data_IF_362560705536
#
_entry.id   IF_362560705536
#
_cell.length_a   1.000
_cell.length_b   1.000
_cell.length_c   1.000
_cell.angle_alpha   90.00
_cell.angle_beta   90.00
_cell.angle_gamma   90.00
#
_symmetry.space_group_name_H-M   'P 1'
#
loop_
_entity.id
_entity.type
_entity.pdbx_description
1 polymer ?
#
# COMPACT_ATOMS: atom_id res chain seq x y z
N UNK A 1 -19.91 6.42 6.91
CA UNK A 1 -18.75 6.53 5.98
C UNK A 1 -18.05 7.59 7.43
N UNK A 2 -17.10 7.20 8.09
CA UNK A 2 -16.23 8.36 8.94
C UNK A 2 -15.13 8.70 8.26
N UNK A 3 -14.83 10.12 8.33
CA UNK A 3 -13.55 10.68 7.55
C UNK A 3 -12.96 11.28 8.98
N UNK A 4 -11.41 11.16 8.78
CA UNK A 4 -10.88 11.72 10.01
C UNK A 4 -9.76 12.35 9.39
N UNK A 5 -9.39 13.49 9.76
CA UNK A 5 -7.89 14.12 8.94
C UNK A 5 -7.31 14.49 10.14
N UNK A 6 -5.97 14.69 9.78
CA UNK A 6 -4.60 15.46 10.96
C UNK A 6 -5.13 15.08 12.66
N UNK A 7 -5.62 13.05 11.94
CA UNK A 7 -5.89 12.59 13.29
C UNK A 7 -4.15 12.36 14.29
N UNK A 8 -4.51 12.36 15.94
CA UNK A 8 -3.82 12.24 16.84
C UNK A 8 -4.06 10.61 16.59
N UNK A 9 -3.39 9.59 17.77
CA UNK A 9 -3.43 8.46 18.14
C UNK A 9 -4.86 8.17 18.79
N UNK A 10 -4.95 9.20 19.50
CA UNK A 10 -5.83 9.37 20.81
C UNK A 10 -7.52 9.59 19.98
N UNK A 11 -7.54 10.12 18.61
CA UNK A 11 -8.28 10.21 18.12
C UNK A 11 -9.08 8.75 17.14
N UNK A 12 -7.91 8.26 17.18
CA UNK A 12 -8.15 6.95 15.89
C UNK A 12 -8.70 5.72 16.92
N UNK A 13 -8.42 5.96 18.50
CA UNK A 13 -8.79 5.03 19.28
C UNK A 13 -10.13 4.84 19.56
N UNK A 14 -10.71 6.21 19.23
CA UNK A 14 -12.08 6.22 19.25
C UNK A 14 -13.31 5.76 18.64
N UNK A 15 -12.05 5.24 17.15
CA UNK A 15 -13.00 4.10 16.14
C UNK A 15 -12.83 3.13 16.82
N UNK A 16 -12.25 2.08 17.45
CA UNK A 16 -12.18 0.73 17.98
C UNK A 16 -13.69 0.66 18.82
N UNK A 17 -14.29 1.70 19.50
CA UNK A 17 -15.61 1.13 20.09
C UNK A 17 -16.88 1.20 18.72
N UNK A 18 -16.49 1.71 17.21
CA UNK A 18 -17.07 1.50 16.40
C UNK A 18 -17.69 0.05 15.42
N UNK A 19 -18.22 -0.78 16.14
CA UNK A 19 -18.38 -2.01 15.54
C UNK A 19 -19.13 -1.96 14.35
N UNK A 20 -19.97 -1.00 14.15
CA UNK A 20 -20.47 -1.20 12.68
C UNK A 20 -19.94 -0.62 11.40
N UNK A 21 -18.46 -0.20 11.87
CA UNK A 21 -17.79 0.75 10.91
C UNK A 21 -17.79 -0.24 9.64
N UNK A 22 -18.33 0.32 8.29
CA UNK A 22 -18.07 -0.69 6.98
C UNK A 22 -17.34 0.52 6.05
N UNK A 23 -17.18 1.68 6.51
CA UNK A 23 -16.29 2.69 5.31
C UNK A 23 -15.48 3.63 6.03
N UNK A 24 -14.18 3.65 5.96
CA UNK A 24 -13.35 4.66 6.59
C UNK A 24 -12.43 5.51 5.83
N UNK A 25 -12.17 6.89 6.12
CA UNK A 25 -11.40 7.15 5.38
C UNK A 25 -9.98 8.37 5.96
N UNK A 26 -9.30 8.17 6.52
CA UNK A 26 -7.91 8.80 6.97
C UNK A 26 -6.89 9.54 5.70
N UNK A 27 -7.02 10.63 6.15
CA UNK A 27 -5.99 11.68 5.75
C UNK A 27 -5.19 12.60 6.60
N UNK A 28 -3.85 12.53 6.19
CA UNK A 28 -3.19 13.36 6.97
C UNK A 28 -2.89 13.08 7.98
N UNK A 29 -2.65 11.05 8.64
CA UNK A 29 -2.49 11.19 9.73
C UNK A 29 -0.68 11.14 10.18
N UNK A 30 -0.46 11.03 11.22
CA UNK A 30 1.40 10.92 11.21
C UNK A 30 1.46 9.56 10.84
N UNK A 31 2.75 9.15 10.37
CA UNK A 31 3.36 7.76 10.17
C UNK A 31 3.61 7.02 10.79
N UNK A 32 3.59 7.26 12.33
CA UNK A 32 3.88 6.33 13.56
C UNK A 32 2.40 6.00 13.72
N UNK A 33 1.08 5.69 13.04
CA UNK A 33 0.30 5.54 13.09
C UNK A 33 0.20 4.36 12.75
N UNK A 34 1.49 4.16 11.25
CA UNK A 34 1.03 2.78 10.84
C UNK A 34 1.98 1.60 11.83
N UNK A 35 2.24 1.71 12.80
CA UNK A 35 2.91 1.05 13.77
C UNK A 35 2.12 0.82 15.06
N UNK A 36 1.10 1.87 15.05
CA UNK A 36 0.44 1.25 16.54
C UNK A 36 -0.82 0.78 16.24
N UNK A 37 -1.49 -0.54 17.36
CA UNK A 37 -2.71 -1.39 17.38
C UNK A 37 -3.30 -0.76 17.05
N UNK A 38 -4.26 -0.69 16.45
CA UNK A 38 -5.93 -0.43 16.45
C UNK A 38 -6.78 -1.51 15.72
N UNK A 39 -8.03 -1.77 16.87
CA UNK A 39 -8.52 -2.81 16.85
C UNK A 39 -9.90 -1.98 15.84
N UNK A 40 -9.90 -1.89 14.63
CA UNK A 40 -10.78 -1.84 13.77
C UNK A 40 -11.68 -2.81 13.39
N UNK A 41 -12.97 -2.73 12.95
CA UNK A 41 -14.11 -3.03 12.69
C UNK A 41 -13.54 -4.30 11.49
N UNK A 42 -14.36 -5.73 11.98
CA UNK A 42 -13.68 -6.69 10.64
C UNK A 42 -14.75 -6.49 9.74
N UNK A 43 -16.11 -5.34 9.81
CA UNK A 43 -16.98 -5.13 8.93
C UNK A 43 -16.32 -4.46 8.32
N UNK A 44 -15.27 -3.33 7.93
CA UNK A 44 -14.51 -2.69 7.06
C UNK A 44 -14.39 -3.39 5.62
N UNK A 45 -15.08 -2.65 4.73
CA UNK A 45 -15.23 -2.63 3.54
C UNK A 45 -14.99 -2.25 2.55
N UNK A 46 -14.57 -0.74 3.09
CA UNK A 46 -14.19 0.02 1.90
C UNK A 46 -13.41 1.15 2.90
N UNK A 47 -12.55 1.45 2.21
CA UNK A 47 -11.28 2.77 2.94
C UNK A 47 -10.56 3.60 1.54
N UNK A 48 -9.92 4.46 2.35
CA UNK A 48 -8.82 5.51 1.89
C UNK A 48 -8.15 5.72 2.76
N UNK A 49 -6.86 5.18 2.65
CA UNK A 49 -5.57 5.51 3.75
C UNK A 49 -4.80 6.36 2.88
N UNK A 50 -4.69 7.44 3.68
CA UNK A 50 -3.75 8.23 3.46
C UNK A 50 -2.84 9.03 4.62
N UNK A 51 -1.36 8.05 4.95
CA UNK A 51 -0.95 8.04 6.07
C UNK A 51 0.66 8.24 5.85
N UNK A 52 1.23 8.90 6.90
CA UNK A 52 2.92 9.65 7.21
C UNK A 52 3.01 10.52 5.80
N UNK A 53 2.05 10.78 5.38
CA UNK A 53 2.33 11.63 3.72
C UNK A 53 2.43 13.22 4.02
N UNK A 54 3.61 14.19 4.49
CA UNK A 54 3.83 15.41 3.87
C UNK A 54 4.00 16.02 2.80
N UNK A 55 2.82 16.24 2.20
CA UNK A 55 3.22 17.55 0.91
C UNK A 55 2.23 16.84 -0.23
N UNK A 56 2.07 18.08 -1.02
CA UNK A 56 0.95 17.37 -2.22
C UNK A 56 1.27 16.44 -3.30
N UNK A 57 2.57 15.56 -3.23
CA UNK A 57 2.56 14.94 -4.27
C UNK A 57 2.54 13.48 -3.90
N UNK A 58 1.20 13.39 -3.22
CA UNK A 58 1.01 11.86 -2.92
C UNK A 58 -0.11 11.82 -4.52
N UNK A 59 -0.42 10.54 -4.58
CA UNK A 59 -1.86 10.43 -5.28
C UNK A 59 -2.29 11.69 -5.67
N UNK A 60 -2.36 11.68 -6.92
CA UNK A 60 -3.51 13.14 -7.56
C UNK A 60 -4.62 12.64 -6.63
N UNK A 61 -5.44 13.37 -6.23
CA UNK A 61 -6.53 13.32 -5.76
C UNK A 61 -7.61 12.81 -6.45
N UNK A 62 -7.33 12.90 -8.03
CA UNK A 62 -8.05 12.56 -9.01
C UNK A 62 -8.15 11.00 -9.09
N UNK A 63 -7.43 10.35 -8.32
CA UNK A 63 -7.27 9.12 -8.48
C UNK A 63 -8.11 8.08 -6.93
N UNK A 64 -8.25 8.75 -6.19
CA UNK A 64 -8.62 8.72 -4.92
C UNK A 64 -10.03 8.85 -5.27
N UNK A 65 -10.43 10.00 -6.37
CA UNK A 65 -12.10 9.96 -7.00
C UNK A 65 -12.12 8.74 -7.72
N UNK A 66 -13.32 7.55 -6.72
CA UNK A 66 -13.84 6.87 -7.13
C UNK A 66 -13.41 5.13 -8.05
N UNK A 67 -12.43 5.04 -8.18
CA UNK A 67 -11.94 3.71 -9.26
C UNK A 67 -11.98 2.66 -8.43
N UNK A 68 -11.38 2.84 -6.90
CA UNK A 68 -11.01 1.44 -5.88
C UNK A 68 -11.52 1.61 -4.31
N UNK A 69 -12.61 0.79 -4.11
CA UNK A 69 -13.23 0.61 -2.71
C UNK A 69 -12.05 0.69 -1.83
N UNK A 70 -10.56 0.47 -1.53
CA UNK A 70 -9.78 -0.17 -1.08
C UNK A 70 -8.76 0.34 -1.22
N UNK A 71 -8.33 1.39 -1.08
CA UNK A 71 -7.66 2.48 -1.68
C UNK A 71 -6.22 3.10 -0.31
N UNK A 72 -4.81 2.02 0.01
CA UNK A 72 -3.14 3.07 1.05
C UNK A 72 -2.62 3.56 0.30
N UNK A 73 -2.50 4.83 0.56
CA UNK A 73 -1.28 5.25 0.19
C UNK A 73 -0.46 5.59 1.91
N UNK A 74 0.48 4.99 1.48
CA UNK A 74 1.74 5.57 3.05
C UNK A 74 2.82 5.49 2.68
N UNK A 75 2.98 6.31 3.61
CA UNK A 75 4.69 6.68 3.44
C UNK A 75 5.52 5.98 4.87
N UNK A 76 6.50 4.47 4.29
CA UNK A 76 7.16 3.79 5.17
C UNK A 76 8.22 4.00 5.18
N UNK A 77 8.77 4.39 6.38
CA UNK A 77 10.25 4.94 6.09
C UNK A 77 11.26 4.19 6.75
N UNK A 78 10.62 3.65 7.86
CA UNK A 78 11.32 2.65 8.87
C UNK A 78 11.20 1.46 8.36
N UNK A 79 12.33 0.29 8.53
CA UNK A 79 12.38 -1.25 8.68
C UNK A 79 11.54 -1.80 9.37
N UNK A 80 10.97 -1.54 10.71
CA UNK A 80 10.11 -2.20 11.32
C UNK A 80 8.89 -2.83 11.05
N UNK A 81 8.49 -3.82 11.62
CA UNK A 81 7.36 -4.34 11.01
C UNK A 81 5.85 -3.41 11.11
N UNK A 82 5.22 -3.64 10.19
CA UNK A 82 3.81 -2.67 9.91
C UNK A 82 2.66 -3.32 11.45
N UNK A 83 1.86 -2.71 11.72
CA UNK A 83 0.89 -3.53 12.90
C UNK A 83 -0.02 -4.13 11.50
N UNK A 84 -0.53 -4.93 12.85
CA UNK A 84 -1.77 -5.92 12.34
C UNK A 84 -2.67 -5.24 11.52
N UNK A 85 -2.97 -4.56 11.56
CA UNK A 85 -4.36 -3.30 10.80
C UNK A 85 -3.79 -3.08 10.04
N UNK A 86 -3.05 -2.51 9.60
CA UNK A 86 -2.55 -2.18 8.65
C UNK A 86 -2.04 -3.52 7.50
N UNK A 87 -1.54 -4.85 7.97
CA UNK A 87 -1.24 -5.69 7.39
C UNK A 87 -2.57 -6.43 6.79
N UNK A 88 -3.24 -6.24 7.80
CA UNK A 88 -4.97 -6.89 7.47
C UNK A 88 -5.45 -6.23 6.11
N UNK A 89 -5.49 -5.15 6.21
CA UNK A 89 -5.49 -3.76 5.07
C UNK A 89 -5.34 -3.92 3.70
N UNK A 90 -4.11 -4.30 4.05
CA UNK A 90 -2.77 -4.41 2.53
C UNK A 90 -3.33 -5.69 2.03
N UNK A 91 -3.48 -6.88 2.39
CA UNK A 91 -3.92 -7.69 1.45
C UNK A 91 -4.86 -7.60 0.81
N UNK A 92 -6.08 -6.92 1.57
CA UNK A 92 -7.50 -6.63 0.84
C UNK A 92 -7.15 -5.23 -0.11
N UNK A 93 -6.58 -4.38 -0.20
CA UNK A 93 -6.41 -3.38 -1.13
C UNK A 93 -6.09 -3.78 -2.21
N UNK A 94 -6.63 -2.49 -3.07
CA UNK A 94 -6.83 -2.70 -4.27
C UNK A 94 -5.60 -2.10 -5.25
N UNK A 95 -5.58 -0.59 -4.42
CA UNK A 95 -4.48 0.26 -4.86
C UNK A 95 -3.61 0.87 -3.94
N UNK A 96 -2.56 0.28 -4.16
CA UNK A 96 -1.45 0.39 -2.97
C UNK A 96 -0.39 1.66 -3.49
N UNK A 97 -0.13 2.71 -2.99
CA UNK A 97 1.22 3.38 -2.83
C UNK A 97 1.83 3.43 -1.72
N UNK A 98 3.19 2.65 -1.95
CA UNK A 98 4.10 3.10 -0.74
C UNK A 98 5.23 4.27 -0.88
N UNK A 99 5.49 4.77 -0.39
CA UNK A 99 6.65 5.41 -0.55
C UNK A 99 7.40 5.57 0.78
N UNK A 100 9.01 5.53 0.72
CA UNK A 100 10.23 5.46 1.82
C UNK A 100 10.76 3.84 1.73
N UNK A 101 12.02 3.68 2.37
CA UNK A 101 12.89 2.35 2.24
C UNK A 101 12.21 1.55 3.06
N UNK A 102 10.94 1.89 4.22
CA UNK A 102 10.63 1.12 4.72
C UNK A 102 9.14 0.14 3.95
N UNK A 103 9.12 0.35 2.58
CA UNK A 103 8.03 0.14 1.70
C UNK A 103 8.47 -1.22 1.44
N UNK A 104 9.43 -2.42 1.78
CA UNK A 104 9.26 -3.73 1.64
C UNK A 104 8.75 -4.18 2.16
N UNK A 105 8.62 -3.93 3.64
CA UNK A 105 7.45 -4.52 4.52
C UNK A 105 5.81 -4.65 4.29
N UNK A 106 5.61 -3.20 3.18
CA UNK A 106 4.38 -3.14 2.71
C UNK A 106 4.27 -4.87 1.39
N UNK A 107 5.36 -4.74 0.79
CA UNK A 107 5.73 -5.96 -0.40
C UNK A 107 6.00 -6.78 0.18
N UNK A 108 6.53 -7.42 1.17
CA UNK A 108 6.57 -8.80 1.96
C UNK A 108 5.00 -9.08 2.62
N UNK A 109 3.99 -8.25 3.10
CA UNK A 109 2.75 -8.28 3.74
C UNK A 109 1.86 -9.08 2.31
N UNK A 110 1.75 -7.92 1.28
CA UNK A 110 1.44 -8.19 -0.56
C UNK A 110 1.52 -9.13 -0.43
N UNK A 111 2.96 -10.33 -0.69
CA UNK A 111 3.23 -11.55 -0.89
C UNK A 111 2.75 -12.46 -0.60
N UNK A 112 2.15 -12.11 0.70
CA UNK A 112 1.52 -13.30 1.17
C UNK A 112 0.23 -13.95 0.65
N UNK A 113 -0.19 -12.95 0.35
CA UNK A 113 -1.66 -13.13 -0.66
C UNK A 113 -1.39 -13.23 -2.00
N UNK A 114 -0.15 -13.21 -2.74
CA UNK A 114 0.10 -13.18 -3.95
C UNK A 114 0.11 -11.95 -4.64
N UNK A 115 -0.49 -11.00 -3.97
CA UNK A 115 -1.36 -9.66 -4.74
C UNK A 115 -2.65 -10.31 -5.23
N UNK A 116 -3.25 -11.17 -4.65
CA UNK A 116 -4.59 -11.41 -5.10
C UNK A 116 -6.02 -10.18 -5.00
N UNK A 117 -5.49 -9.35 -4.59
CA UNK A 117 -6.52 -7.96 -4.89
C UNK A 117 -5.88 -6.56 -5.56
N UNK A 118 -4.60 -6.76 -5.75
CA UNK A 118 -3.88 -5.20 -5.69
C UNK A 118 -4.07 -5.34 -7.32
N UNK A 119 -4.63 -4.28 -7.98
CA UNK A 119 -4.77 -4.00 -9.13
C UNK A 119 -4.05 -2.77 -9.56
N UNK A 120 -3.68 -1.95 -8.66
CA UNK A 120 -2.65 -0.56 -9.09
C UNK A 120 -1.52 -0.35 -7.75
N UNK A 121 -0.13 -1.38 -8.23
CA UNK A 121 0.76 -1.04 -7.13
C UNK A 121 2.04 0.21 -7.76
N UNK A 122 2.21 1.25 -6.44
CA UNK A 122 2.75 2.12 -6.46
C UNK A 122 3.85 2.20 -5.59
N UNK A 123 4.98 2.08 -6.16
CA UNK A 123 6.36 2.09 -5.18
C UNK A 123 7.37 3.62 -5.79
N UNK A 124 7.59 4.23 -4.52
CA UNK A 124 8.42 5.39 -4.84
C UNK A 124 9.25 4.94 -3.33
N UNK A 125 10.98 5.39 -3.70
CA UNK A 125 12.01 5.64 -2.64
C UNK A 125 11.83 3.96 -2.00
N UNK A 126 11.82 2.85 -2.66
CA UNK A 126 11.92 1.78 -2.16
C UNK A 126 13.36 1.18 -2.90
N UNK A 127 14.46 0.64 -1.98
CA UNK A 127 15.32 -0.06 -1.99
C UNK A 127 15.46 -1.76 -2.61
N UNK A 128 14.31 -2.28 -2.36
CA UNK A 128 14.16 -3.64 -2.77
C UNK A 128 13.28 -4.04 -3.22
N UNK A 129 13.38 -3.94 -4.68
CA UNK A 129 13.35 -4.29 -6.04
C UNK A 129 14.16 -5.69 -6.16
N UNK A 130 14.80 -5.78 -5.65
CA UNK A 130 15.81 -7.49 -5.69
C UNK A 130 15.10 -8.22 -5.12
N UNK A 131 14.39 -7.58 -3.71
CA UNK A 131 13.09 -8.50 -3.02
C UNK A 131 12.30 -9.24 -4.22
N UNK A 132 11.55 -8.01 -4.48
CA UNK A 132 10.57 -8.69 -5.27
C UNK A 132 10.89 -9.07 -6.69
N UNK A 133 11.98 -9.25 -7.37
CA UNK A 133 12.67 -9.92 -8.31
C UNK A 133 12.86 -11.20 -7.68
N UNK A 134 13.52 -11.13 -6.38
CA UNK A 134 14.23 -12.33 -5.84
C UNK A 134 12.38 -13.57 -5.53
N UNK A 135 11.74 -13.14 -4.77
CA UNK A 135 10.42 -13.69 -4.61
C UNK A 135 9.47 -14.01 -6.07
N UNK A 136 9.73 -13.52 -7.55
CA UNK A 136 8.90 -14.09 -8.39
C UNK A 136 9.82 -14.92 -9.17
N UNK A 137 11.24 -14.37 -8.83
CA UNK A 137 12.13 -15.47 -9.66
C UNK A 137 11.93 -16.97 -9.12
N UNK A 138 11.06 -16.81 -8.10
CA UNK A 138 11.04 -18.41 -6.94
C UNK A 138 9.87 -19.13 -7.50
N UNK A 139 9.10 -18.19 -7.32
CA UNK A 139 7.74 -18.63 -6.78
C UNK A 139 6.55 -18.50 -7.75
N UNK A 140 6.90 -17.98 -8.89
CA UNK A 140 6.05 -18.07 -10.09
C UNK A 140 4.64 -17.45 -10.16
N UNK A 141 4.61 -16.22 -9.40
CA UNK A 141 3.46 -15.67 -8.79
C UNK A 141 2.69 -14.55 -9.54
N UNK A 142 1.57 -15.19 -10.20
CA UNK A 142 0.37 -14.70 -10.98
C UNK A 142 0.10 -13.89 -10.33
N UNK A 143 0.33 -12.21 -10.88
CA UNK A 143 -0.38 -11.05 -11.02
C UNK A 143 -1.52 -10.73 -11.37
N UNK A 144 -2.45 -11.81 -11.06
CA UNK A 144 -4.22 -12.28 -11.64
C UNK A 144 -4.48 -10.85 -11.55
N UNK A 145 -4.56 -10.01 -11.33
CA UNK A 145 -5.63 -8.76 -10.97
C UNK A 145 -4.79 -7.25 -11.38
N UNK A 146 -2.93 -7.64 -11.21
CA UNK A 146 -2.49 -6.55 -11.31
C UNK A 146 -2.29 -5.59 -12.96
N UNK A 147 -3.37 -4.73 -12.58
CA UNK A 147 -3.33 -3.54 -13.93
C UNK A 147 -2.01 -2.72 -14.45
N UNK A 148 -1.65 -2.48 -13.44
CA UNK A 148 -0.58 -0.67 -13.12
C UNK A 148 0.45 -1.47 -12.42
N UNK A 149 1.50 -1.23 -12.42
CA UNK A 149 2.92 -1.08 -11.97
C UNK A 149 3.10 0.46 -12.28
N UNK A 150 3.80 1.25 -11.13
CA UNK A 150 4.70 2.51 -11.47
C UNK A 150 5.32 2.00 -9.76
N UNK A 151 6.70 2.40 -10.88
CA UNK A 151 8.30 2.11 -9.77
C UNK A 151 8.61 3.34 -10.12
N UNK A 152 9.24 4.46 -9.06
CA UNK A 152 9.79 5.56 -9.25
C UNK A 152 10.86 6.09 -8.13
N UNK A 153 12.08 6.81 -8.43
CA UNK A 153 12.99 7.22 -7.64
C UNK A 153 13.66 6.10 -7.30
N UNK A 154 14.34 4.74 -7.80
CA UNK A 154 14.77 3.87 -7.01
C UNK A 154 16.65 3.67 -7.33
N UNK A 155 17.34 3.59 -6.00
CA UNK A 155 18.46 3.41 -5.53
C UNK A 155 19.06 2.26 -6.40
N UNK A 156 18.13 0.95 -6.62
CA UNK A 156 18.56 -0.23 -7.33
C UNK A 156 18.21 -0.37 -8.86
N UNK A 157 17.80 0.54 -9.16
CA UNK A 157 17.67 0.77 -10.57
C UNK A 157 18.13 -0.12 -11.96
N UNK A 158 19.72 -0.16 -11.51
CA UNK A 158 20.49 -1.27 -12.63
C UNK A 158 19.98 -2.14 -12.48
N UNK A 159 19.27 -3.15 -11.49
CA UNK A 159 19.14 -4.54 -11.38
C UNK A 159 17.56 -4.61 -12.30
N UNK A 160 16.75 -3.93 -12.74
CA UNK A 160 15.45 -4.17 -13.58
C UNK A 160 15.85 -4.23 -14.84
N UNK A 161 16.29 -3.85 -15.41
CA UNK A 161 17.18 -4.41 -17.14
C UNK A 161 17.40 -5.64 -17.48
N UNK A 162 18.07 -6.76 -16.33
CA UNK A 162 18.32 -7.61 -16.54
C UNK A 162 17.12 -8.47 -16.13
N UNK A 163 15.70 -8.36 -16.21
CA UNK A 163 14.82 -9.04 -15.60
C UNK A 163 13.58 -9.45 -16.74
N UNK A 164 13.52 -10.69 -17.65
CA UNK A 164 12.90 -11.34 -18.15
C UNK A 164 11.20 -10.44 -18.47
N UNK A 165 10.46 -10.78 -17.55
CA UNK A 165 9.05 -10.23 -17.06
C UNK A 165 8.93 -8.78 -17.34
N UNK A 166 9.99 -7.61 -16.72
CA UNK A 166 9.52 -6.78 -17.19
C UNK A 166 9.40 -5.70 -18.27
N UNK A 167 9.84 -6.62 -19.63
CA UNK A 167 9.99 -6.70 -20.70
C UNK A 167 8.36 -7.04 -20.63
N UNK A 168 7.46 -8.60 -20.49
CA UNK A 168 6.40 -8.91 -20.56
C UNK A 168 5.25 -7.62 -20.88
N UNK A 169 5.46 -7.02 -19.32
CA UNK A 169 4.25 -6.12 -19.11
C UNK A 169 4.16 -4.57 -19.90
N UNK A 170 5.49 -4.68 -20.57
CA UNK A 170 5.83 -3.64 -21.64
C UNK A 170 5.48 -3.81 -23.09
N UNK A 171 5.00 -5.61 -23.53
CA UNK A 171 4.59 -6.08 -24.55
C UNK A 171 3.63 -6.12 -24.85
N UNK A 172 2.79 -6.07 -23.38
CA UNK A 172 1.43 -6.52 -23.28
C UNK A 172 0.85 -4.98 -23.66
N UNK A 173 1.49 -4.17 -23.72
CA UNK A 173 1.03 -2.76 -24.73
C UNK A 173 1.36 -2.08 -25.04
N UNK A 174 1.38 -2.83 -26.47
CA UNK A 174 1.64 -3.08 -27.77
C UNK A 174 -0.07 -3.56 -28.48
#
# INVERSE_FOLDING_TARGET
>A
MVGVERCSYSTLRELESLFELTSLTLFSCSGDVIYSNLGLSSKLTEYALKVGQQGRRCLDTSLMDNYYDRIMDLKVTESTPLADWICHMLRKSELVHSNGNGSNNVLTELLVDKFQNVKDLRLAVCDSLTHLLSIHCQNDIPFSKLKRLEITRFCSLQYLFTCPWLQEVRQTRQ
#
